data_IF_110887334819
#
_entry.id   IF_110887334819
#
_cell.length_a   1.000
_cell.length_b   1.000
_cell.length_c   1.000
_cell.angle_alpha   90.00
_cell.angle_beta   90.00
_cell.angle_gamma   90.00
#
_symmetry.space_group_name_H-M   'P 1'
#
loop_
_entity.id
_entity.type
_entity.pdbx_description
1 polymer ?
#
# COMPACT_ATOMS: atom_id res chain seq x y z
N UNK A 1 -2.75 49.82 -45.30
CA UNK A 1 -1.88 49.37 -44.23
C UNK A 1 -3.04 49.23 -43.50
N UNK A 2 -3.36 47.48 -43.52
CA UNK A 2 -4.45 46.68 -42.43
C UNK A 2 -3.38 46.03 -40.73
N UNK A 3 -4.29 46.93 -40.44
CA UNK A 3 -3.74 46.27 -38.79
C UNK A 3 -4.27 44.99 -38.60
N UNK A 4 -3.75 44.03 -38.57
CA UNK A 4 -4.35 42.75 -37.93
C UNK A 4 -4.11 42.57 -36.64
N UNK A 5 -5.33 42.34 -35.47
CA UNK A 5 -5.47 42.43 -34.04
C UNK A 5 -4.51 40.98 -33.21
N UNK A 6 -3.94 41.05 -32.60
CA UNK A 6 -2.98 40.21 -31.90
C UNK A 6 -4.37 39.11 -30.60
N UNK A 7 -4.61 38.62 -31.11
CA UNK A 7 -5.19 37.74 -29.73
C UNK A 7 -4.30 37.35 -29.17
N UNK A 8 -4.01 37.46 -27.84
CA UNK A 8 -3.77 36.90 -26.71
C UNK A 8 -4.45 35.87 -25.87
N UNK A 9 -4.31 34.39 -26.72
CA UNK A 9 -5.04 33.63 -25.84
C UNK A 9 -4.46 33.45 -24.65
N UNK A 10 -4.66 33.34 -23.43
CA UNK A 10 -4.19 33.20 -21.78
C UNK A 10 -4.76 31.96 -21.55
N UNK A 11 -3.58 30.61 -21.42
CA UNK A 11 -4.22 29.44 -21.13
C UNK A 11 -4.13 29.80 -19.64
N UNK A 12 -5.39 29.71 -19.28
CA UNK A 12 -5.31 29.36 -17.85
C UNK A 12 -5.48 27.40 -17.33
N UNK A 13 -4.27 27.15 -17.31
CA UNK A 13 -4.20 26.06 -16.54
C UNK A 13 -4.24 25.72 -15.19
N UNK A 14 -5.82 25.09 -15.22
CA UNK A 14 -5.97 24.43 -14.34
C UNK A 14 -5.33 23.48 -13.82
N UNK A 15 -4.36 23.65 -12.74
CA UNK A 15 -3.99 22.66 -11.66
C UNK A 15 -5.19 21.67 -10.94
N UNK A 16 -5.88 20.90 -11.67
CA UNK A 16 -6.45 20.13 -10.32
C UNK A 16 -5.39 20.00 -9.34
N UNK A 17 -5.37 19.97 -8.23
CA UNK A 17 -5.09 19.79 -6.95
C UNK A 17 -5.76 18.38 -6.55
N UNK A 18 -4.61 17.17 -7.00
CA UNK A 18 -5.35 16.18 -6.09
C UNK A 18 -4.81 16.62 -4.21
N UNK A 19 -5.66 16.69 -3.67
CA UNK A 19 -5.91 16.45 -2.44
C UNK A 19 -5.61 14.98 -1.66
N UNK A 20 -4.36 14.87 -1.72
CA UNK A 20 -4.29 13.50 -0.75
C UNK A 20 -4.76 13.50 0.12
N UNK A 21 -6.33 13.16 0.37
CA UNK A 21 -6.77 13.18 2.04
C UNK A 21 -6.03 12.64 3.01
N UNK A 22 -4.74 12.11 2.89
CA UNK A 22 -3.81 11.53 4.16
C UNK A 22 -3.15 12.63 5.22
N UNK A 23 -3.24 14.10 4.48
CA UNK A 23 -2.60 15.35 5.34
C UNK A 23 -3.52 15.54 5.96
N UNK A 24 -3.77 15.04 7.05
CA UNK A 24 -4.24 15.43 8.24
C UNK A 24 -5.46 14.79 9.54
N UNK A 25 -5.66 13.40 8.56
CA UNK A 25 -6.29 12.68 9.63
C UNK A 25 -5.45 12.23 10.89
N UNK A 26 -5.93 12.44 12.11
CA UNK A 26 -5.08 10.82 13.30
C UNK A 26 -5.84 9.66 13.11
N UNK A 27 -5.09 8.89 12.24
CA UNK A 27 -5.51 7.69 12.19
C UNK A 27 -5.06 6.41 13.02
N UNK A 28 -4.18 6.84 14.33
CA UNK A 28 -3.60 6.04 15.51
C UNK A 28 -5.02 5.47 16.17
N UNK A 29 -6.25 5.39 16.15
CA UNK A 29 -7.11 4.92 16.77
C UNK A 29 -7.68 3.67 15.75
N UNK A 30 -7.65 3.65 14.58
CA UNK A 30 -7.89 3.22 13.69
C UNK A 30 -7.12 1.70 13.28
N UNK A 31 -5.65 2.29 13.62
CA UNK A 31 -4.56 1.49 13.37
C UNK A 31 -4.36 0.51 14.36
N UNK A 32 -4.74 1.09 15.19
CA UNK A 32 -4.47 -0.28 16.76
C UNK A 32 -5.70 -1.06 17.01
N UNK A 33 -6.72 -0.55 16.09
CA UNK A 33 -7.74 -1.86 16.05
C UNK A 33 -7.04 -2.75 15.20
N UNK A 34 -6.32 -2.82 14.22
CA UNK A 34 -6.40 -4.02 13.61
C UNK A 34 -7.52 -4.36 12.66
N UNK A 35 -7.56 -3.94 11.50
CA UNK A 35 -8.60 -4.07 10.33
C UNK A 35 -8.21 -3.92 8.92
N UNK A 36 -7.05 -3.50 8.44
CA UNK A 36 -6.17 -3.09 7.36
C UNK A 36 -5.77 -4.46 7.03
N UNK A 37 -5.97 -4.03 5.64
CA UNK A 37 -5.39 -5.16 4.63
C UNK A 37 -4.38 -5.31 4.78
N UNK A 38 -2.70 -4.74 5.45
CA UNK A 38 -1.47 -4.98 6.06
C UNK A 38 -1.34 -5.91 7.21
N UNK A 39 -2.80 -5.54 7.93
CA UNK A 39 -2.56 -6.19 9.36
C UNK A 39 -3.02 -7.53 8.83
N UNK A 40 -4.07 -8.17 7.76
CA UNK A 40 -4.39 -9.91 7.53
C UNK A 40 -3.23 -10.51 6.83
N UNK A 41 -2.26 -9.11 5.76
CA UNK A 41 -1.41 -9.58 5.28
C UNK A 41 0.23 -10.31 6.49
N UNK A 42 0.06 -9.20 7.40
CA UNK A 42 1.02 -9.68 8.57
C UNK A 42 0.73 -11.01 9.62
N UNK A 43 -0.47 -11.70 9.52
CA UNK A 43 -1.45 -12.60 9.66
C UNK A 43 -0.69 -14.03 8.62
N UNK A 44 -0.36 -13.84 7.57
CA UNK A 44 0.23 -14.86 6.89
C UNK A 44 1.73 -14.35 6.32
N UNK A 45 1.94 -13.81 6.70
CA UNK A 45 3.17 -13.55 6.42
C UNK A 45 4.08 -12.52 7.37
N UNK A 46 4.41 -12.64 8.65
CA UNK A 46 4.73 -11.96 9.35
C UNK A 46 6.10 -10.97 9.37
N UNK A 47 6.84 -10.96 8.61
CA UNK A 47 8.01 -10.13 7.60
C UNK A 47 7.25 -9.33 7.12
N UNK A 48 6.16 -9.19 6.22
CA UNK A 48 5.23 -7.94 5.09
C UNK A 48 5.66 -6.54 5.97
N UNK A 49 6.51 -5.60 5.27
CA UNK A 49 6.86 -4.29 5.75
C UNK A 49 5.68 -3.92 5.65
N UNK A 50 5.56 -3.03 6.59
CA UNK A 50 4.16 -1.77 6.32
C UNK A 50 4.70 -0.79 6.13
N UNK A 51 4.10 -0.21 4.65
CA UNK A 51 4.48 0.83 4.35
C UNK A 51 3.35 2.11 4.61
N UNK A 52 4.31 3.46 4.90
CA UNK A 52 3.83 4.27 5.90
C UNK A 52 3.36 5.88 4.52
N UNK A 53 3.62 5.06 2.96
CA UNK A 53 3.56 6.54 2.22
C UNK A 53 3.55 5.44 0.73
N UNK A 54 3.32 6.44 -0.07
CA UNK A 54 3.21 5.52 -1.38
C UNK A 54 4.35 5.21 -2.10
N UNK A 55 5.28 6.04 -1.49
CA UNK A 55 6.98 5.79 -2.20
C UNK A 55 7.30 4.51 -1.56
N UNK A 56 7.01 4.14 -0.13
CA UNK A 56 7.42 2.88 0.41
C UNK A 56 6.99 1.71 -0.31
N UNK A 57 5.54 1.70 -0.99
CA UNK A 57 4.76 1.02 -1.07
C UNK A 57 5.05 0.66 -3.04
N UNK A 58 5.61 1.95 -3.61
CA UNK A 58 6.74 1.29 -5.29
C UNK A 58 7.75 1.04 -4.75
N UNK A 59 8.14 0.87 -3.68
CA UNK A 59 9.59 0.32 -3.34
C UNK A 59 9.78 -1.06 -3.18
N UNK A 60 8.21 -1.51 -2.84
CA UNK A 60 8.09 -3.17 -1.98
C UNK A 60 8.02 -3.94 -3.42
N UNK A 61 8.26 -3.47 -4.53
CA UNK A 61 8.36 -4.24 -5.78
C UNK A 61 9.84 -5.12 -6.20
N UNK A 62 9.59 -6.55 -5.40
CA UNK A 62 10.72 -7.20 -5.65
C UNK A 62 10.54 -8.79 -6.69
N UNK A 63 9.42 -8.38 -7.21
CA UNK A 63 8.82 -9.75 -8.65
C UNK A 63 8.45 -9.05 -9.40
N UNK A 64 8.42 -9.56 -10.50
CA UNK A 64 7.78 -9.16 -12.23
C UNK A 64 6.49 -9.71 -11.69
N UNK A 65 5.62 -9.19 -12.54
CA UNK A 65 3.76 -9.50 -12.37
C UNK A 65 3.87 -10.70 -12.97
N UNK A 66 4.03 -11.20 -14.27
CA UNK A 66 4.20 -12.75 -14.82
C UNK A 66 4.75 -13.79 -14.12
N UNK A 67 5.61 -13.42 -12.91
CA UNK A 67 6.44 -14.57 -12.45
C UNK A 67 5.55 -14.73 -11.06
N UNK A 68 4.26 -14.53 -10.62
CA UNK A 68 3.67 -14.51 -9.23
C UNK A 68 3.43 -15.61 -9.21
N UNK A 69 3.66 -15.96 -8.12
CA UNK A 69 3.33 -17.41 -7.37
C UNK A 69 2.42 -17.26 -6.03
N UNK A 70 2.10 -18.16 -5.81
CA UNK A 70 0.86 -18.78 -4.47
C UNK A 70 2.45 -18.29 -3.29
N UNK A 71 1.39 -17.16 -2.03
CA UNK A 71 1.90 -16.73 -1.83
C UNK A 71 2.95 -16.10 -1.52
N UNK A 72 2.68 -15.36 -2.16
CA UNK A 72 3.18 -13.59 -2.85
C UNK A 72 1.89 -12.60 -2.51
N UNK A 73 2.12 -11.69 -2.52
CA UNK A 73 1.45 -10.66 -2.24
C UNK A 73 1.01 -9.33 -3.11
N UNK A 74 -0.14 -9.32 -3.61
CA UNK A 74 -0.53 -8.61 -4.76
C UNK A 74 -0.56 -7.27 -4.30
N UNK A 75 -0.23 -6.03 -5.09
CA UNK A 75 -0.65 -4.78 -4.85
C UNK A 75 -1.09 -4.24 -5.92
N UNK A 76 -1.94 -3.32 -5.34
CA UNK A 76 -3.28 -3.05 -6.58
C UNK A 76 -3.28 -1.43 -5.90
N UNK A 77 -3.13 -0.40 -7.04
CA UNK A 77 -3.34 0.99 -7.26
C UNK A 77 -4.70 1.08 -7.10
N UNK A 78 -5.76 1.47 -6.64
CA UNK A 78 -6.98 1.84 -6.04
C UNK A 78 -7.06 3.38 -6.75
N UNK A 79 -6.28 3.81 -7.23
CA UNK A 79 -6.32 5.51 -7.21
C UNK A 79 -6.53 6.52 -5.84
N UNK A 80 -7.28 6.23 -4.96
CA UNK A 80 -7.53 6.88 -3.98
C UNK A 80 -6.74 6.31 -2.40
N UNK A 81 -6.36 5.01 -2.63
CA UNK A 81 -5.86 4.32 -1.77
C UNK A 81 -5.11 3.13 -2.48
N UNK A 82 -3.92 2.56 -2.00
CA UNK A 82 -2.90 1.11 -2.13
C UNK A 82 -4.05 0.20 -1.09
N UNK A 83 -3.77 -0.84 -1.75
CA UNK A 83 -4.21 -2.10 -1.39
C UNK A 83 -3.52 -3.38 -1.46
N UNK A 84 -3.28 -4.19 -0.65
CA UNK A 84 -2.41 -5.73 -0.57
C UNK A 84 -3.28 -6.61 0.10
N UNK A 85 -3.21 -7.77 -1.16
CA UNK A 85 -3.93 -8.64 -1.05
C UNK A 85 -3.21 -10.59 -0.98
N UNK A 86 -3.05 -11.38 -0.04
CA UNK A 86 -2.34 -12.59 -0.18
C UNK A 86 -2.93 -13.32 -1.52
N UNK A 87 -1.69 -14.37 -2.32
CA UNK A 87 -2.02 -14.37 -3.30
C UNK A 87 -2.72 -16.22 -3.32
N UNK A 88 -3.48 -16.99 -3.09
CA UNK A 88 -4.32 -18.12 -2.65
C UNK A 88 -3.90 -19.00 -3.38
N UNK A 89 -3.91 -18.46 -5.20
CA UNK A 89 -3.68 -19.51 -6.42
C UNK A 89 -3.27 -18.78 -7.52
N UNK A 90 -2.42 -18.89 -8.44
CA UNK A 90 -2.39 -18.33 -9.64
C UNK A 90 -3.22 -19.41 -11.37
N UNK A 91 -3.77 -19.19 -11.50
CA UNK A 91 -4.31 -19.05 -13.02
C UNK A 91 -3.34 -19.18 -14.12
N UNK A 92 -3.04 -20.26 -14.56
CA UNK A 92 -2.41 -20.96 -15.80
C UNK A 92 -2.74 -20.73 -17.07
N UNK A 93 -2.66 -19.64 -18.46
CA UNK A 93 -2.92 -20.58 -19.15
C UNK A 93 -2.22 -22.45 -20.10
N UNK A 94 -2.94 -22.27 -20.94
CA UNK A 94 -2.32 -23.79 -21.56
C UNK A 94 -0.59 -23.88 -22.27
N UNK A 95 0.12 -22.25 -21.85
CA UNK A 95 1.54 -22.09 -22.42
C UNK A 95 2.11 -22.42 -21.30
N UNK A 96 1.42 -22.31 -20.02
CA UNK A 96 1.91 -22.28 -18.62
C UNK A 96 2.01 -20.56 -17.96
N UNK A 97 1.96 -19.89 -18.53
CA UNK A 97 2.00 -18.21 -18.15
C UNK A 97 0.52 -17.81 -17.35
N UNK A 98 1.02 -17.26 -16.25
CA UNK A 98 0.16 -16.88 -15.61
C UNK A 98 -0.79 -15.70 -16.33
N UNK A 99 -1.86 -15.77 -15.79
CA UNK A 99 -3.10 -15.30 -16.51
C UNK A 99 -3.94 -14.51 -15.72
N UNK A 100 -4.15 -15.30 -14.32
CA UNK A 100 -4.94 -14.16 -13.38
C UNK A 100 -4.42 -14.99 -12.01
N UNK A 101 -5.03 -14.37 -10.68
CA UNK A 101 -5.11 -14.89 -9.39
C UNK A 101 -6.33 -14.81 -8.59
N UNK A 102 -6.45 -16.23 -7.89
CA UNK A 102 -7.21 -15.83 -6.79
C UNK A 102 -6.31 -15.03 -4.99
N UNK A 103 -7.22 -14.15 -5.01
CA UNK A 103 -6.31 -13.11 -3.49
C UNK A 103 -7.21 -13.75 -2.40
N UNK A 104 -6.72 -13.72 -1.24
CA UNK A 104 -7.63 -13.32 0.12
C UNK A 104 -6.94 -12.01 1.21
N UNK A 105 -8.12 -11.46 1.42
CA UNK A 105 -7.62 -10.06 1.38
C UNK A 105 -8.53 -9.86 3.08
N UNK A 106 -8.16 -8.25 3.52
CA UNK A 106 -9.10 -7.84 4.66
C UNK A 106 -9.40 -6.24 4.15
N UNK A 107 -10.17 -5.71 4.29
CA UNK A 107 -10.90 -4.20 4.72
C UNK A 107 -10.88 -3.38 3.14
N UNK A 108 -11.32 -4.65 2.19
CA UNK A 108 -11.49 -4.85 0.98
C UNK A 108 -13.25 -4.58 0.30
N UNK A 109 -13.29 -2.93 0.13
CA UNK A 109 -15.00 -2.91 0.12
C UNK A 109 -15.24 -1.53 -0.23
N UNK A 110 -16.46 -1.23 -0.02
CA UNK A 110 -16.65 0.27 -1.04
C UNK A 110 -16.49 1.38 0.19
N UNK A 111 -17.06 2.43 0.00
CA UNK A 111 -17.47 3.65 1.44
C UNK A 111 -18.08 3.27 2.03
N UNK A 112 -17.84 3.39 3.17
CA UNK A 112 -19.20 3.03 3.89
C UNK A 112 -19.95 4.55 4.64
N UNK A 113 -21.39 4.10 4.74
CA UNK A 113 -22.17 4.71 4.68
C UNK A 113 -22.15 4.93 6.56
N UNK A 114 -22.46 6.04 6.82
CA UNK A 114 -22.90 6.55 8.13
C UNK A 114 -23.42 5.56 9.06
N UNK A 115 -24.81 5.21 8.22
CA UNK A 115 -25.61 4.48 9.57
C UNK A 115 -25.03 2.45 9.16
N UNK A 116 -24.29 2.15 8.61
CA UNK A 116 -23.26 1.21 8.59
C UNK A 116 -22.32 1.50 9.72
N UNK A 117 -21.68 2.42 9.53
CA UNK A 117 -20.85 3.08 10.62
C UNK A 117 -21.31 3.02 12.03
N UNK A 118 -22.41 3.62 12.18
CA UNK A 118 -23.45 4.20 13.32
C UNK A 118 -23.59 2.33 13.81
N UNK A 119 -24.07 1.42 12.79
CA UNK A 119 -24.29 -0.06 13.54
C UNK A 119 -23.24 -0.94 14.26
N UNK A 120 -22.09 -0.72 14.09
CA UNK A 120 -20.78 -0.92 13.78
C UNK A 120 -20.26 -0.63 15.22
N UNK A 121 -19.72 0.28 15.42
CA UNK A 121 -19.11 1.01 16.01
C UNK A 121 -19.95 2.33 17.37
N UNK A 122 -21.26 2.15 17.34
CA UNK A 122 -22.00 3.33 18.32
C UNK A 122 -21.57 4.58 18.22
N UNK A 123 -20.94 5.47 17.04
CA UNK A 123 -20.40 6.68 17.35
C UNK A 123 -20.66 7.75 17.73
N UNK A 124 -19.94 8.49 18.70
CA UNK A 124 -20.44 9.92 19.55
C UNK A 124 -21.14 10.64 18.56
N UNK A 125 -20.29 10.75 17.42
CA UNK A 125 -20.95 12.18 16.02
C UNK A 125 -20.35 11.57 14.63
N UNK A 126 -20.72 12.25 13.88
CA UNK A 126 -21.06 12.09 12.11
C UNK A 126 -19.01 12.46 12.10
N UNK A 127 -18.57 13.37 12.80
CA UNK A 127 -16.80 13.72 13.02
C UNK A 127 -15.68 12.47 12.74
N UNK A 128 -16.50 11.73 13.60
CA UNK A 128 -15.65 10.24 14.04
C UNK A 128 -15.66 9.20 12.34
N UNK A 129 -17.33 9.43 11.78
CA UNK A 129 -17.31 8.32 10.66
C UNK A 129 -16.50 9.19 9.42
N UNK A 130 -16.62 10.25 9.69
CA UNK A 130 -15.61 11.17 8.47
C UNK A 130 -14.09 10.91 8.46
N UNK A 131 -13.53 10.88 10.01
CA UNK A 131 -12.46 10.44 10.28
C UNK A 131 -11.93 9.15 9.85
N UNK A 132 -12.97 8.25 10.07
CA UNK A 132 -12.86 6.85 9.62
C UNK A 132 -12.35 6.72 8.30
N UNK A 133 -13.58 7.26 7.62
CA UNK A 133 -14.04 7.30 5.72
C UNK A 133 -11.73 7.84 5.65
N UNK A 134 -12.04 9.17 6.69
CA UNK A 134 -10.05 9.47 5.45
C UNK A 134 -8.91 8.38 6.24
N UNK A 135 -9.33 7.71 6.99
CA UNK A 135 -8.57 6.72 7.22
C UNK A 135 -8.02 5.29 6.66
N UNK A 136 -9.23 5.16 5.18
CA UNK A 136 -9.26 4.19 4.70
C UNK A 136 -10.19 2.67 4.93
N UNK A 137 -11.32 3.02 5.88
CA UNK A 137 -12.00 2.48 6.57
C UNK A 137 -13.20 1.85 5.38
N UNK A 138 -13.06 0.88 5.71
CA UNK A 138 -14.28 0.31 4.50
C UNK A 138 -15.52 0.03 5.20
N UNK A 139 -16.65 -0.88 4.58
CA UNK A 139 -17.50 -1.36 4.79
C UNK A 139 -17.62 -2.85 5.51
N UNK A 140 -16.48 -2.55 4.90
CA UNK A 140 -15.03 -4.40 5.12
C UNK A 140 -14.44 -4.43 6.01
N UNK A 141 -14.46 -3.26 6.90
CA UNK A 141 -13.22 -3.03 7.78
C UNK A 141 -13.05 -4.20 8.64
N UNK A 142 -11.96 -4.88 8.99
CA UNK A 142 -11.83 -5.88 9.81
C UNK A 142 -12.67 -7.20 9.31
N UNK A 143 -12.58 -7.26 8.31
CA UNK A 143 -13.92 -8.63 7.51
C UNK A 143 -12.37 -8.93 6.49
N UNK A 144 -12.72 -10.33 6.40
CA UNK A 144 -11.78 -11.26 4.99
C UNK A 144 -12.91 -11.32 4.29
N UNK A 145 -12.24 -11.22 2.92
CA UNK A 145 -12.79 -11.84 1.74
C UNK A 145 -12.00 -12.35 1.10
N UNK A 146 -12.76 -13.22 -0.30
CA UNK A 146 -11.58 -13.84 -1.31
C UNK A 146 -11.97 -13.03 -2.80
N UNK A 147 -11.52 -12.70 -3.35
CA UNK A 147 -10.99 -12.23 -4.86
C UNK A 147 -11.07 -13.35 -5.62
N UNK A 148 -11.48 -14.06 -6.93
CA UNK A 148 -11.22 -14.74 -7.72
C UNK A 148 -11.23 -14.57 -8.86
N UNK A 149 -9.83 -15.19 -9.64
CA UNK A 149 -9.77 -14.82 -11.52
C UNK A 149 -9.84 -13.81 -11.57
N UNK A 150 -8.82 -12.41 -10.03
CA UNK A 150 -8.53 -11.39 -10.93
C UNK A 150 -6.93 -11.07 -11.68
N UNK A 151 -7.64 -10.57 -12.89
CA UNK A 151 -6.79 -10.42 -14.28
C UNK A 151 -5.07 -9.88 -13.74
N UNK A 152 -4.65 -10.24 -14.02
CA UNK A 152 -2.83 -9.66 -13.79
C UNK A 152 -2.77 -8.30 -14.36
N UNK A 153 -3.11 -7.79 -15.52
CA UNK A 153 -3.09 -6.27 -15.72
C UNK A 153 -4.16 -5.46 -14.68
N UNK A 154 -4.65 -6.20 -13.96
CA UNK A 154 -5.08 -5.56 -12.47
C UNK A 154 -4.13 -5.15 -11.60
N UNK A 155 -3.37 -5.63 -11.47
CA UNK A 155 -2.10 -5.59 -10.64
C UNK A 155 -0.92 -4.48 -10.51
N UNK A 156 -0.93 -4.20 -9.45
CA UNK A 156 0.08 -3.02 -9.89
C UNK A 156 1.40 -3.31 -9.53
N UNK A 157 1.47 -4.12 -8.96
CA UNK A 157 3.02 -4.58 -8.33
C UNK A 157 2.91 -6.21 -7.56
N UNK A 158 3.91 -6.64 -7.39
CA UNK A 158 4.01 -7.75 -6.51
C UNK A 158 4.92 -7.82 -5.54
N UNK A 159 5.14 -8.27 -4.43
CA UNK A 159 6.36 -8.27 -3.73
C UNK A 159 5.91 -10.40 -3.01
N UNK A 160 6.94 -10.86 -2.87
CA UNK A 160 7.49 -11.83 -2.44
C UNK A 160 8.59 -11.87 -1.16
N UNK A 161 7.95 -13.09 -0.32
CA UNK A 161 8.52 -13.28 1.03
C UNK A 161 9.82 -13.56 0.32
N UNK A 162 9.98 -14.72 -0.44
CA UNK A 162 11.42 -15.05 -0.64
C UNK A 162 11.70 -14.55 -1.85
N UNK A 163 12.89 -13.73 -1.48
CA UNK A 163 13.79 -13.10 -3.23
C UNK A 163 13.72 -14.81 -3.58
N UNK A 164 13.86 -14.54 -5.06
CA UNK A 164 13.52 -15.56 -5.90
C UNK A 164 15.54 -16.18 -5.84
N UNK A 165 15.78 -17.03 -4.93
CA UNK A 165 17.01 -17.94 -4.68
C UNK A 165 17.07 -18.79 -5.91
N UNK A 166 17.67 -18.38 -6.95
CA UNK A 166 18.11 -19.30 -8.30
C UNK A 166 18.83 -20.50 -7.45
N UNK A 167 17.86 -21.24 -7.21
CA UNK A 167 18.17 -23.03 -7.44
C UNK A 167 19.06 -22.84 -8.44
N UNK A 168 20.40 -23.01 -8.24
CA UNK A 168 21.31 -23.51 -9.15
C UNK A 168 22.85 -23.67 -9.30
N UNK A 169 23.34 -22.70 -8.05
CA UNK A 169 24.67 -23.14 -7.70
C UNK A 169 24.71 -23.78 -6.56
N UNK A 170 24.83 -25.54 -6.18
CA UNK A 170 25.56 -25.86 -5.39
C UNK A 170 27.05 -25.63 -5.05
N UNK A 171 27.32 -24.87 -3.65
CA UNK A 171 28.90 -24.95 -3.40
C UNK A 171 29.05 -23.51 -3.25
N UNK A 172 28.88 -22.12 -2.24
CA UNK A 172 29.90 -21.61 -1.81
C UNK A 172 29.39 -20.50 -0.43
N UNK A 173 29.56 -21.26 0.78
CA UNK A 173 29.23 -20.44 1.76
C UNK A 173 29.54 -18.92 1.44
N UNK A 174 28.97 -17.93 1.34
CA UNK A 174 29.41 -16.78 0.87
C UNK A 174 28.21 -16.04 1.98
N UNK A 175 29.28 -16.12 3.53
CA UNK A 175 28.71 -15.15 4.63
C UNK A 175 28.43 -12.94 4.26
N UNK A 176 29.00 -12.74 2.94
CA UNK A 176 29.10 -11.70 2.35
C UNK A 176 27.56 -11.03 1.85
N UNK A 177 26.88 -11.92 1.60
CA UNK A 177 25.54 -11.51 1.09
C UNK A 177 24.35 -10.77 3.17
N UNK A 178 24.42 -11.93 3.57
CA UNK A 178 24.04 -11.45 5.04
C UNK A 178 24.32 -10.65 5.76
N UNK A 179 25.80 -10.18 5.83
CA UNK A 179 26.52 -9.17 6.07
C UNK A 179 25.92 -7.70 5.52
N UNK A 180 25.76 -7.98 4.15
CA UNK A 180 25.55 -6.48 3.10
C UNK A 180 23.63 -6.54 3.19
N UNK A 181 22.64 -7.45 3.76
CA UNK A 181 21.29 -6.90 4.14
C UNK A 181 21.57 -6.78 5.92
N UNK A 182 22.43 -7.07 6.35
CA UNK A 182 22.26 -6.36 7.99
C UNK A 182 22.76 -5.07 8.03
N UNK A 183 23.60 -4.77 7.21
CA UNK A 183 24.43 -3.40 6.81
C UNK A 183 23.38 -2.39 6.23
N UNK A 184 22.90 -2.76 5.24
CA UNK A 184 21.33 -2.08 4.77
C UNK A 184 19.83 -1.99 5.87
N UNK A 185 20.11 -2.83 6.74
CA UNK A 185 18.99 -2.73 7.24
C UNK A 185 19.39 -1.71 8.42
N UNK A 186 20.85 -1.83 9.51
CA UNK A 186 21.24 -1.03 10.14
C UNK A 186 21.52 0.29 9.40
N UNK A 187 21.95 0.57 8.10
CA UNK A 187 21.60 2.25 7.49
C UNK A 187 20.14 2.67 7.37
N UNK A 188 19.25 1.99 7.49
CA UNK A 188 17.63 1.95 7.39
C UNK A 188 17.12 2.67 8.67
N UNK A 189 17.71 1.98 9.76
CA UNK A 189 17.37 1.98 11.60
C UNK A 189 17.95 3.32 11.32
N UNK A 190 19.36 3.95 11.39
CA UNK A 190 20.15 4.50 11.51
C UNK A 190 19.18 6.27 11.02
N UNK A 191 19.30 6.11 9.72
CA UNK A 191 18.37 7.05 9.29
C UNK A 191 16.81 7.43 9.92
N UNK A 192 16.51 6.68 9.96
CA UNK A 192 15.21 6.44 10.61
C UNK A 192 15.11 7.19 11.83
N UNK A 193 16.21 6.68 12.91
CA UNK A 193 15.87 7.35 14.53
C UNK A 193 17.09 9.15 14.14
N UNK A 194 17.63 9.39 13.26
CA UNK A 194 18.03 10.60 13.07
C UNK A 194 17.15 11.75 12.40
N UNK A 195 15.78 10.86 11.51
CA UNK A 195 15.05 11.85 11.33
C UNK A 195 13.86 12.45 12.02
N UNK A 196 14.10 11.72 13.74
CA UNK A 196 12.95 11.54 14.55
C UNK A 196 13.94 12.84 15.39
N UNK A 197 14.89 12.71 15.70
CA UNK A 197 15.92 13.62 16.50
C UNK A 197 15.91 15.20 16.15
N UNK A 198 15.13 15.61 14.98
CA UNK A 198 15.63 16.62 14.39
C UNK A 198 14.15 17.29 14.28
N UNK A 199 13.20 16.80 15.10
CA UNK A 199 11.43 17.60 15.06
C UNK A 199 11.74 17.62 16.69
N UNK A 200 12.46 17.72 17.60
CA UNK A 200 11.99 18.20 18.60
C UNK A 200 12.75 18.92 19.23
N UNK A 201 13.23 19.96 18.74
CA UNK A 201 13.78 21.04 19.02
C UNK A 201 12.32 22.29 19.36
N UNK A 202 11.67 22.19 20.60
CA UNK A 202 11.01 22.99 21.25
C UNK A 202 11.57 24.69 20.94
N UNK A 203 10.79 25.48 20.99
CA UNK A 203 11.00 27.16 21.04
C UNK A 203 10.47 27.63 22.86
N UNK A 204 10.81 28.06 23.76
CA UNK A 204 10.41 28.17 24.66
C UNK A 204 9.82 30.19 24.07
N UNK A 205 8.35 29.83 24.45
CA UNK A 205 7.64 31.28 24.63
C UNK A 205 7.82 32.06 25.96
N UNK A 206 8.44 33.07 25.92
CA UNK A 206 7.99 34.20 26.59
C UNK A 206 6.75 34.99 27.07
#
# INVERSE_FOLDING_TARGET
>A
MRRIPVIIVTAVAVTVMRTNCHAGCNCDDWVKKDGYCVDYIKTKIPAFPIPNNAVEIEALKNKEIPEVTEGDVAIFDLGNYWHVSYVEKVHLDRQGNATAIDVSEMNFGGRMSFNEYKNKWSPKNKSEWKRALCCGVTDKYGRTSVRKNIPLNAVKQIWSPIPATSEGVAGRHDDTVLDRVTEALNRFFLFAKRELSITGSSHPVM
#
